data_IF_162048007369
#
_entry.id   IF_162048007369
#
_cell.length_a   1.000
_cell.length_b   1.000
_cell.length_c   1.000
_cell.angle_alpha   90.00
_cell.angle_beta   90.00
_cell.angle_gamma   90.00
#
_symmetry.space_group_name_H-M   'P 1'
#
loop_
_entity.id
_entity.type
_entity.pdbx_description
1 polymer ?
#
# COMPACT_ATOMS: atom_id res chain seq x y z
N UNK A 1 6.00 27.16 10.56
CA UNK A 1 7.09 27.18 11.09
C UNK A 1 8.57 26.18 10.32
N UNK A 2 9.47 27.03 10.89
CA UNK A 2 10.64 26.40 9.70
C UNK A 2 11.48 25.35 10.67
N UNK A 3 11.83 24.31 10.75
CA UNK A 3 12.48 23.69 11.32
C UNK A 3 14.14 23.58 10.75
N UNK A 4 15.61 24.23 10.73
CA UNK A 4 16.37 23.63 9.93
C UNK A 4 18.06 24.27 11.06
N UNK A 5 18.59 23.10 10.35
CA UNK A 5 20.28 23.50 10.94
C UNK A 5 19.93 22.67 12.48
N UNK A 6 19.68 21.44 12.43
CA UNK A 6 19.59 20.48 13.49
C UNK A 6 18.62 20.64 14.32
N UNK A 7 17.42 21.67 14.02
CA UNK A 7 15.92 21.85 14.58
C UNK A 7 15.38 20.79 15.27
N UNK A 8 14.71 20.38 16.28
CA UNK A 8 13.80 19.57 17.17
C UNK A 8 12.51 19.86 17.19
N UNK A 9 11.67 19.48 16.89
CA UNK A 9 9.94 19.41 17.08
C UNK A 9 9.75 18.32 18.09
N UNK A 10 8.36 18.34 18.92
CA UNK A 10 8.39 17.06 19.51
C UNK A 10 6.62 17.66 19.49
N UNK A 11 5.18 16.78 19.35
CA UNK A 11 3.81 16.79 19.46
C UNK A 11 3.87 18.63 18.43
N UNK A 12 4.10 18.39 17.52
CA UNK A 12 3.39 19.58 16.59
C UNK A 12 2.12 19.65 16.79
N UNK A 13 1.56 20.57 16.58
CA UNK A 13 0.29 20.51 15.93
C UNK A 13 -0.10 21.75 15.12
N UNK A 14 -0.58 21.57 13.97
CA UNK A 14 -0.71 22.49 12.79
C UNK A 14 -2.42 22.30 12.07
N UNK A 15 -2.77 23.35 12.55
CA UNK A 15 -3.92 23.33 11.83
C UNK A 15 -4.81 23.90 10.75
N UNK A 16 -3.45 24.09 10.08
CA UNK A 16 -3.16 25.72 8.93
C UNK A 16 -2.00 25.91 8.98
N UNK A 17 -1.59 26.43 7.55
CA UNK A 17 -0.52 27.38 7.46
C UNK A 17 0.67 25.89 6.57
N UNK A 18 1.78 26.16 6.38
CA UNK A 18 2.94 25.44 6.30
C UNK A 18 4.14 25.13 7.73
N UNK A 19 4.66 23.86 7.90
CA UNK A 19 5.49 23.77 8.10
C UNK A 19 6.50 23.01 7.26
N UNK A 20 7.61 23.24 7.57
CA UNK A 20 9.00 23.38 6.66
C UNK A 20 9.57 22.52 7.72
N UNK A 21 10.83 21.38 7.27
CA UNK A 21 11.70 20.28 8.02
C UNK A 21 12.20 20.30 6.97
N UNK A 22 13.60 21.00 7.04
CA UNK A 22 14.85 20.84 6.17
C UNK A 22 16.32 20.40 7.13
N UNK A 23 16.91 20.04 6.23
CA UNK A 23 18.59 19.94 7.07
C UNK A 23 19.10 20.59 6.09
N UNK A 24 20.62 20.47 6.53
CA UNK A 24 21.50 21.47 5.35
C UNK A 24 22.66 19.78 5.56
N UNK A 25 23.31 19.31 4.39
CA UNK A 25 24.24 18.59 4.53
C UNK A 25 25.63 19.12 3.90
N UNK A 26 25.83 20.10 4.26
CA UNK A 26 27.06 20.62 3.96
C UNK A 26 28.20 19.92 4.75
N UNK A 27 28.89 18.61 3.83
CA UNK A 27 30.15 17.87 4.57
C UNK A 27 31.12 19.28 5.07
N UNK A 28 31.48 19.07 6.06
CA UNK A 28 32.07 19.97 6.70
C UNK A 28 33.64 19.65 6.15
N UNK A 29 34.00 18.02 6.51
CA UNK A 29 35.53 18.02 5.92
C UNK A 29 36.13 16.57 4.99
N UNK A 30 35.31 15.58 4.90
CA UNK A 30 35.83 14.52 4.22
C UNK A 30 35.48 13.75 3.14
N UNK A 31 34.46 13.88 2.48
CA UNK A 31 34.09 13.54 0.82
C UNK A 31 33.72 11.72 1.35
N UNK A 32 32.90 11.58 2.12
CA UNK A 32 33.13 10.26 2.76
C UNK A 32 31.63 9.62 2.69
N UNK A 33 30.73 9.61 2.10
CA UNK A 33 28.86 9.19 1.66
C UNK A 33 29.02 8.02 3.01
N UNK A 34 29.59 7.64 3.68
CA UNK A 34 29.14 6.71 4.93
C UNK A 34 29.47 7.39 6.46
N UNK A 35 29.60 8.64 6.39
CA UNK A 35 29.87 10.02 7.38
C UNK A 35 28.14 9.94 7.86
N UNK A 36 27.80 9.71 9.40
CA UNK A 36 26.46 9.76 9.70
C UNK A 36 26.17 11.96 10.01
N UNK A 37 25.40 12.14 9.43
CA UNK A 37 24.55 13.27 9.50
C UNK A 37 24.45 14.29 10.67
N UNK A 38 25.24 15.22 10.66
CA UNK A 38 25.80 16.27 11.53
C UNK A 38 24.76 17.31 11.88
N UNK A 39 23.43 17.62 10.75
CA UNK A 39 22.54 18.72 10.97
C UNK A 39 21.17 18.47 10.23
N UNK A 40 20.87 17.19 10.76
CA UNK A 40 19.22 16.87 10.04
C UNK A 40 18.29 16.83 11.21
N UNK A 41 17.51 17.93 10.74
CA UNK A 41 16.11 18.54 11.51
C UNK A 41 15.27 17.62 11.33
N UNK A 42 14.56 17.24 12.70
CA UNK A 42 13.59 16.24 13.29
C UNK A 42 12.27 16.48 13.33
N UNK A 43 11.03 16.06 13.28
CA UNK A 43 10.18 16.06 14.33
C UNK A 43 9.79 15.01 14.65
N UNK A 44 8.90 14.73 15.44
CA UNK A 44 8.26 13.70 16.13
C UNK A 44 6.65 14.03 16.35
N UNK A 45 6.07 12.71 16.17
CA UNK A 45 4.13 12.84 16.98
C UNK A 45 3.56 14.73 16.27
N UNK A 46 3.93 14.71 15.29
CA UNK A 46 3.05 15.84 14.77
C UNK A 46 1.67 15.48 14.26
N UNK A 47 1.30 16.14 14.76
CA UNK A 47 -0.29 16.09 13.79
C UNK A 47 -0.64 17.03 13.25
N UNK A 48 -0.91 16.98 12.13
CA UNK A 48 -1.68 17.61 11.05
C UNK A 48 -2.77 17.25 10.79
N UNK A 49 -3.39 18.41 11.39
CA UNK A 49 -5.36 18.39 11.29
C UNK A 49 -5.74 19.26 10.25
N UNK A 50 -4.41 20.01 9.16
CA UNK A 50 -4.93 20.96 7.63
C UNK A 50 -3.51 21.72 7.51
N UNK A 51 -3.22 22.22 6.09
CA UNK A 51 -2.45 22.66 5.22
C UNK A 51 -1.14 21.84 5.36
N UNK A 52 -0.22 21.93 5.41
CA UNK A 52 0.87 21.01 5.02
C UNK A 52 2.67 21.24 5.80
N UNK A 53 2.72 20.04 5.54
CA UNK A 53 4.00 19.39 6.71
C UNK A 53 4.73 19.40 5.06
N UNK A 54 6.16 20.09 4.57
CA UNK A 54 6.90 19.78 3.69
C UNK A 54 8.56 19.13 4.51
N UNK A 55 9.01 18.27 4.24
CA UNK A 55 10.22 17.50 4.63
C UNK A 55 10.88 17.30 3.37
N UNK A 56 12.56 18.01 3.24
CA UNK A 56 13.46 17.72 2.11
C UNK A 56 14.31 17.63 2.77
N UNK A 57 15.63 17.65 1.67
CA UNK A 57 16.94 17.04 2.29
C UNK A 57 17.12 17.29 3.77
N UNK A 58 17.60 16.02 3.99
CA UNK A 58 18.25 15.80 5.79
C UNK A 58 17.39 16.50 6.63
N UNK A 59 15.97 16.65 5.99
CA UNK A 59 15.10 16.53 7.13
C UNK A 59 14.27 14.88 7.58
N UNK A 60 14.05 15.11 8.75
CA UNK A 60 12.99 13.49 8.85
C UNK A 60 12.15 14.10 10.47
N UNK A 61 11.17 13.33 9.36
CA UNK A 61 9.47 12.96 10.36
C UNK A 61 9.49 12.25 10.46
N UNK A 62 8.70 11.86 11.76
CA UNK A 62 8.27 10.42 12.38
C UNK A 62 7.05 10.50 13.25
N UNK A 63 6.14 9.37 13.37
CA UNK A 63 5.01 9.64 13.83
C UNK A 63 4.11 10.38 13.36
N UNK A 64 4.22 10.68 12.20
CA UNK A 64 3.17 11.77 12.06
C UNK A 64 1.68 11.27 11.57
N UNK A 65 1.01 12.20 12.60
CA UNK A 65 -0.53 11.89 12.45
C UNK A 65 -1.44 12.73 11.42
N UNK A 66 -1.40 12.51 10.56
CA UNK A 66 -1.73 13.51 9.52
C UNK A 66 -4.17 13.07 9.41
N UNK A 67 -4.72 13.86 10.10
CA UNK A 67 -5.98 14.29 10.03
C UNK A 67 -6.61 14.76 8.91
N UNK A 68 -5.77 15.59 8.14
CA UNK A 68 -6.43 16.37 6.79
C UNK A 68 -4.78 16.78 6.25
N UNK A 69 -4.83 17.92 5.16
CA UNK A 69 -3.89 18.78 4.57
C UNK A 69 -3.11 17.50 4.11
N UNK A 70 -1.67 17.47 3.82
CA UNK A 70 -0.56 17.39 3.29
C UNK A 70 0.95 17.18 3.71
N UNK A 71 1.04 16.06 4.07
CA UNK A 71 2.59 15.98 3.98
C UNK A 71 3.08 15.49 2.42
N UNK A 72 4.37 16.47 2.22
CA UNK A 72 4.83 16.59 1.69
C UNK A 72 6.61 16.20 1.20
N UNK A 73 6.73 14.85 1.00
CA UNK A 73 8.09 14.17 1.08
C UNK A 73 9.16 14.29 0.04
N UNK A 74 9.54 15.76 -0.33
CA UNK A 74 10.55 15.59 -1.07
C UNK A 74 11.71 14.77 -1.61
N UNK A 75 12.35 15.63 -2.09
CA UNK A 75 13.97 14.64 -2.46
C UNK A 75 14.63 14.74 -1.38
N UNK A 76 15.55 13.55 -0.65
CA UNK A 76 15.96 13.20 0.45
C UNK A 76 15.30 13.53 1.83
N UNK A 77 13.95 13.68 1.31
CA UNK A 77 13.04 13.93 2.94
C UNK A 77 12.91 12.45 3.43
N UNK A 78 12.58 12.45 4.53
CA UNK A 78 12.21 10.70 5.24
C UNK A 78 10.91 11.14 6.16
N UNK A 79 9.78 10.53 5.80
CA UNK A 79 8.76 10.12 6.63
C UNK A 79 8.85 9.01 6.67
N UNK A 80 8.69 8.49 8.35
CA UNK A 80 8.71 7.37 8.78
C UNK A 80 7.10 7.39 10.12
N UNK A 81 6.37 5.98 9.66
CA UNK A 81 5.74 5.67 10.77
C UNK A 81 4.18 6.68 10.67
N UNK A 82 4.22 7.66 9.42
CA UNK A 82 3.20 7.75 9.38
C UNK A 82 1.92 7.46 9.60
N UNK A 83 0.36 8.25 10.21
CA UNK A 83 -0.35 7.83 9.96
C UNK A 83 -1.39 8.44 9.08
N UNK A 84 -2.59 8.31 7.84
CA UNK A 84 -3.00 9.28 7.07
C UNK A 84 -4.62 8.36 7.41
N UNK A 85 -5.07 9.62 7.85
CA UNK A 85 -6.77 9.47 8.00
C UNK A 85 -7.50 10.00 6.64
N UNK A 86 -8.30 9.85 6.95
CA UNK A 86 -9.35 10.39 5.88
C UNK A 86 -9.26 11.42 5.22
N UNK A 87 -9.30 12.05 3.73
CA UNK A 87 -9.09 13.34 3.63
C UNK A 87 -7.72 13.73 3.87
N UNK A 88 -6.63 13.02 4.27
CA UNK A 88 -5.50 13.59 4.38
C UNK A 88 -4.67 12.96 2.97
N UNK A 89 -3.42 13.35 2.67
CA UNK A 89 -2.62 12.90 1.83
C UNK A 89 -1.50 12.75 2.75
N UNK A 90 -0.21 11.85 2.44
CA UNK A 90 0.83 11.84 1.91
C UNK A 90 1.72 11.61 0.92
N UNK A 91 2.28 12.70 0.27
CA UNK A 91 2.65 12.86 -0.83
C UNK A 91 4.19 12.45 -1.24
N UNK A 92 4.96 11.31 -1.80
CA UNK A 92 6.19 11.22 -1.75
C UNK A 92 7.00 11.56 -2.76
N UNK A 93 7.44 12.86 -3.07
CA UNK A 93 8.06 13.15 -4.61
C UNK A 93 9.44 12.05 -4.92
N UNK A 94 9.93 12.21 -6.00
CA UNK A 94 11.16 11.40 -6.78
C UNK A 94 12.08 11.74 -5.39
N UNK A 95 12.85 10.56 -4.71
CA UNK A 95 13.95 10.71 -4.19
C UNK A 95 13.60 10.79 -2.81
N UNK A 96 12.43 11.27 -2.16
CA UNK A 96 11.55 11.01 -0.71
C UNK A 96 11.52 9.67 -0.62
N UNK A 97 11.56 9.69 0.66
CA UNK A 97 11.95 8.45 1.69
C UNK A 97 10.48 7.64 2.61
N UNK A 98 10.13 6.51 2.75
CA UNK A 98 9.07 6.47 3.62
C UNK A 98 9.00 5.28 3.82
N UNK A 99 8.30 5.00 4.85
CA UNK A 99 8.83 3.86 5.97
C UNK A 99 7.65 3.50 6.82
N UNK A 100 7.22 2.17 6.94
CA UNK A 100 6.22 1.59 8.29
C UNK A 100 4.90 2.58 7.82
N UNK A 101 4.53 3.06 7.20
CA UNK A 101 3.48 3.72 6.74
C UNK A 101 1.68 3.36 7.09
N UNK A 102 1.04 4.01 7.79
CA UNK A 102 -0.35 3.05 8.13
C UNK A 102 -1.05 4.17 7.35
N UNK A 103 -2.00 3.90 6.32
CA UNK A 103 -2.97 4.10 5.55
C UNK A 103 -4.17 3.80 6.53
N UNK A 104 -4.94 4.89 6.86
CA UNK A 104 -6.30 4.68 8.20
C UNK A 104 -7.48 5.05 7.43
N UNK A 105 -7.53 5.42 6.11
CA UNK A 105 -8.38 5.84 4.80
C UNK A 105 -8.24 6.74 3.91
N UNK A 106 -6.71 7.90 4.35
CA UNK A 106 -6.17 8.22 3.54
C UNK A 106 -5.98 8.06 1.82
N UNK A 107 -4.69 9.13 1.91
CA UNK A 107 -4.06 8.33 0.16
C UNK A 107 -2.33 8.24 0.81
N UNK A 108 -1.58 7.14 0.29
CA UNK A 108 -0.37 7.69 0.47
C UNK A 108 0.28 7.52 -1.24
N UNK A 109 0.38 8.70 -1.86
CA UNK A 109 0.88 8.93 -3.19
C UNK A 109 2.46 8.86 -3.61
N UNK A 110 2.95 7.63 -3.77
CA UNK A 110 4.50 7.13 -4.33
C UNK A 110 4.68 7.87 -5.94
N UNK A 111 4.92 9.22 -6.17
CA UNK A 111 5.49 9.07 -7.12
C UNK A 111 6.70 8.50 -7.87
N UNK A 112 6.93 8.67 -8.97
CA UNK A 112 7.94 8.08 -9.69
C UNK A 112 9.59 8.09 -9.73
N UNK A 113 10.33 7.18 -8.98
CA UNK A 113 11.32 7.56 -8.27
C UNK A 113 10.84 7.76 -6.52
N UNK A 114 10.08 7.83 -6.18
CA UNK A 114 9.97 7.40 -4.49
C UNK A 114 10.25 6.22 -4.25
N UNK A 115 11.29 6.31 -2.72
CA UNK A 115 11.40 4.72 -2.15
C UNK A 115 10.43 5.32 -1.08
N UNK A 116 10.44 3.60 -0.67
CA UNK A 116 9.26 2.95 0.06
C UNK A 116 10.47 1.76 0.44
N UNK A 117 10.88 2.00 1.79
CA UNK A 117 11.57 0.70 2.43
C UNK A 117 11.33 -0.22 3.32
N UNK A 118 9.72 0.10 3.94
CA UNK A 118 9.62 -0.96 5.13
C UNK A 118 7.73 -1.01 4.46
N UNK A 119 6.90 -1.98 5.36
CA UNK A 119 5.57 -2.13 5.17
C UNK A 119 4.82 -1.11 4.92
N UNK A 120 3.98 -1.25 4.02
CA UNK A 120 2.61 -0.29 4.23
C UNK A 120 1.33 -1.02 4.78
N UNK A 121 0.85 -0.45 5.55
CA UNK A 121 -0.63 -0.90 6.47
C UNK A 121 -1.99 -0.30 5.88
N UNK A 122 -2.31 -1.30 5.98
CA UNK A 122 -4.14 -1.01 5.71
C UNK A 122 -4.98 -0.73 7.18
N UNK A 123 -5.27 0.02 7.75
CA UNK A 123 -6.50 0.05 8.69
C UNK A 123 -7.75 1.19 7.93
N UNK A 124 -8.08 1.32 7.73
CA UNK A 124 -9.48 1.51 7.03
C UNK A 124 -9.10 1.79 5.52
N UNK A 125 -10.53 2.07 4.78
CA UNK A 125 -11.09 2.35 3.28
C UNK A 125 -9.82 3.15 2.68
N UNK A 126 -8.72 2.88 2.10
CA UNK A 126 -7.55 3.90 1.78
C UNK A 126 -7.08 3.56 0.62
N UNK A 127 -6.54 4.45 0.07
CA UNK A 127 -5.56 4.54 -1.27
C UNK A 127 -4.27 4.40 -1.15
N UNK A 128 -3.15 3.16 -1.55
CA UNK A 128 -2.04 3.31 -2.23
C UNK A 128 -1.59 3.51 -3.21
N UNK A 129 -1.30 5.09 -3.70
CA UNK A 129 -1.03 5.11 -5.26
C UNK A 129 0.28 4.95 -5.35
N UNK A 130 0.49 4.55 -7.19
CA UNK A 130 2.09 4.51 -7.51
C UNK A 130 2.03 4.74 -8.74
N UNK A 131 3.14 5.52 -8.93
CA UNK A 131 3.11 6.56 -10.34
C UNK A 131 4.20 5.85 -11.28
N UNK A 132 4.98 4.87 -10.66
CA UNK A 132 6.39 4.45 -11.15
C UNK A 132 5.99 3.75 -12.37
N UNK A 133 6.00 4.22 -13.66
CA UNK A 133 6.43 3.93 -15.04
C UNK A 133 6.84 2.28 -15.93
N UNK A 134 5.65 1.76 -15.94
CA UNK A 134 6.02 0.15 -16.10
C UNK A 134 5.43 0.10 -17.28
N UNK A 135 6.61 -0.03 -18.48
CA UNK A 135 6.82 -0.47 -19.88
C UNK A 135 6.10 -1.60 -20.44
N UNK A 136 7.42 -2.60 -19.94
CA UNK A 136 7.22 -4.18 -20.19
C UNK A 136 8.40 -4.58 -19.26
N UNK A 137 7.98 -6.11 -19.08
CA UNK A 137 8.48 -6.95 -17.73
C UNK A 137 7.67 -6.89 -16.93
N UNK A 138 8.81 -7.77 -16.14
CA UNK A 138 8.29 -7.38 -14.30
C UNK A 138 9.05 -6.67 -13.31
N UNK A 139 8.41 -5.91 -12.98
CA UNK A 139 8.73 -5.32 -11.60
C UNK A 139 8.42 -6.01 -10.24
N UNK A 140 9.09 -5.71 -9.72
CA UNK A 140 8.72 -6.04 -8.14
C UNK A 140 8.41 -4.72 -7.21
N UNK A 141 7.60 -4.52 -6.61
CA UNK A 141 7.08 -3.47 -5.52
C UNK A 141 8.19 -4.30 -3.94
N UNK A 142 8.75 -2.72 -3.79
CA UNK A 142 10.10 -3.65 -2.57
C UNK A 142 9.12 -3.55 -1.01
N UNK A 143 8.05 -2.70 -0.72
CA UNK A 143 7.49 -2.63 0.57
C UNK A 143 6.59 -4.11 0.61
N UNK A 144 6.24 -4.74 1.87
CA UNK A 144 5.39 -5.42 1.93
C UNK A 144 3.92 -4.37 2.51
N UNK A 145 2.88 -5.22 1.87
CA UNK A 145 1.59 -4.40 2.05
C UNK A 145 0.82 -5.74 2.91
N UNK A 146 0.37 -4.99 4.36
CA UNK A 146 -0.49 -5.43 5.33
C UNK A 146 -1.71 -4.47 5.18
N UNK A 147 -2.47 -5.67 6.02
CA UNK A 147 -3.94 -5.01 6.57
C UNK A 147 -5.03 -4.70 5.42
N UNK A 148 -5.05 -5.46 4.18
CA UNK A 148 -6.08 -4.90 3.11
C UNK A 148 -7.32 -5.84 3.53
N UNK A 149 -8.54 -4.89 3.17
CA UNK A 149 -9.57 -4.87 3.42
C UNK A 149 -10.35 -5.08 2.34
N UNK A 150 -11.84 -5.70 2.08
CA UNK A 150 -12.51 -5.06 1.17
C UNK A 150 -13.16 -3.28 1.09
N UNK A 151 -12.91 -2.63 -0.20
CA UNK A 151 -12.98 -1.17 -0.23
C UNK A 151 -11.45 -0.29 -0.61
N UNK A 152 -10.32 -1.57 0.02
CA UNK A 152 -9.32 -0.63 -0.07
C UNK A 152 -8.85 -0.69 -1.60
N UNK A 153 -7.86 0.21 -1.43
CA UNK A 153 -7.38 0.08 -3.15
C UNK A 153 -5.64 0.25 -3.69
N UNK A 154 -5.41 0.34 -4.76
CA UNK A 154 -3.91 0.03 -5.19
C UNK A 154 -4.18 0.55 -6.40
N UNK A 155 -3.76 1.87 -6.35
CA UNK A 155 -3.69 2.62 -7.90
C UNK A 155 -2.35 2.60 -8.66
N UNK A 156 -2.12 2.06 -9.34
CA UNK A 156 -0.93 2.05 -10.64
C UNK A 156 -0.84 2.47 -11.84
N UNK A 157 -1.12 4.20 -11.03
CA UNK A 157 -1.53 5.03 -12.64
C UNK A 157 -0.06 4.37 -13.27
N UNK A 158 0.82 4.44 -13.32
CA UNK A 158 2.16 4.33 -13.92
C UNK A 158 1.96 2.52 -14.90
N UNK A 159 0.99 1.62 -14.26
CA UNK A 159 0.85 0.93 -15.52
C UNK A 159 0.01 0.74 -16.28
N UNK A 160 -0.17 1.23 -17.35
CA UNK A 160 -1.14 1.48 -18.51
C UNK A 160 -2.54 0.13 -18.20
N UNK A 161 -3.60 0.81 -18.37
CA UNK A 161 -4.80 -0.20 -18.10
C UNK A 161 -4.80 -0.75 -19.34
N UNK A 162 -5.28 -2.03 -19.60
CA UNK A 162 -6.09 -3.18 -20.67
C UNK A 162 -6.86 -4.33 -20.76
N UNK A 163 -7.85 -4.06 -21.80
CA UNK A 163 -9.24 -4.89 -21.51
C UNK A 163 -8.64 -6.37 -21.18
N UNK A 164 -7.60 -6.75 -21.11
CA UNK A 164 -6.88 -8.17 -20.62
C UNK A 164 -6.14 -8.03 -19.24
N UNK A 165 -6.45 -6.87 -18.61
CA UNK A 165 -5.47 -6.83 -17.81
C UNK A 165 -5.89 -7.74 -16.11
N UNK A 166 -4.49 -8.25 -15.51
CA UNK A 166 -5.33 -9.34 -14.53
C UNK A 166 -4.69 -8.68 -13.37
N UNK A 167 -5.07 -9.36 -12.15
CA UNK A 167 -4.25 -9.37 -10.67
C UNK A 167 -4.79 -10.78 -10.01
N UNK A 168 -3.36 -11.57 -10.17
CA UNK A 168 -3.69 -12.42 -9.58
C UNK A 168 -2.73 -12.38 -8.23
N UNK A 169 -3.69 -12.97 -6.94
CA UNK A 169 -3.11 -13.57 -5.77
C UNK A 169 -2.70 -14.95 -5.68
N UNK A 170 -1.31 -15.74 -5.28
CA UNK A 170 -1.19 -16.47 -4.88
C UNK A 170 -0.36 -17.13 -3.99
N UNK A 171 -0.56 -17.64 -3.40
CA UNK A 171 -0.07 -17.57 -1.76
C UNK A 171 0.33 -15.89 -1.27
N UNK A 172 1.20 -15.68 -0.93
CA UNK A 172 1.39 -13.79 -0.57
C UNK A 172 1.67 -13.41 -1.41
N UNK A 173 1.77 -13.63 -2.95
CA UNK A 173 2.33 -12.78 -3.86
C UNK A 173 0.80 -12.39 -4.65
N UNK A 174 0.66 -11.00 -4.74
CA UNK A 174 -0.17 -10.62 -5.64
C UNK A 174 1.01 -10.03 -6.86
N UNK A 175 0.45 -10.51 -8.37
CA UNK A 175 0.54 -10.06 -9.61
C UNK A 175 -0.57 -9.56 -10.22
N UNK A 176 0.13 -8.00 -10.49
CA UNK A 176 -0.92 -7.22 -11.67
C UNK A 176 0.11 -7.33 -12.92
N UNK A 177 -0.72 -7.45 -14.15
CA UNK A 177 -0.13 -7.06 -15.57
C UNK A 177 -0.96 -6.88 -16.10
N UNK A 178 -0.67 -6.02 -17.29
CA UNK A 178 -1.33 -5.53 -18.04
C UNK A 178 -1.35 -6.35 -19.70
N UNK A 179 -0.43 -7.53 -19.55
CA UNK A 179 -0.27 -8.70 -20.82
C UNK A 179 1.62 -8.37 -21.10
N UNK A 180 1.88 -6.46 -20.78
CA UNK A 180 3.13 -6.51 -21.41
C UNK A 180 3.75 -6.05 -20.61
N UNK A 181 3.59 -5.66 -19.37
CA UNK A 181 4.06 -5.32 -18.08
C UNK A 181 3.72 -6.44 -16.79
N UNK A 182 4.66 -6.19 -16.11
CA UNK A 182 4.01 -6.73 -14.51
C UNK A 182 4.40 -5.83 -13.20
N UNK A 183 3.47 -5.89 -12.12
CA UNK A 183 3.90 -5.33 -11.14
C UNK A 183 3.82 -6.46 -10.21
N UNK A 184 4.90 -6.74 -9.01
CA UNK A 184 4.05 -8.05 -8.22
C UNK A 184 4.78 -7.03 -6.50
N UNK A 185 3.84 -7.57 -5.60
CA UNK A 185 3.26 -7.77 -4.51
C UNK A 185 3.68 -8.38 -3.70
N UNK A 186 4.26 -8.29 -2.42
CA UNK A 186 4.25 -9.06 -1.20
C UNK A 186 3.27 -8.86 -0.55
N UNK A 187 2.46 -9.77 -0.07
CA UNK A 187 1.18 -9.07 1.00
C UNK A 187 1.65 -10.40 2.28
N UNK A 188 1.04 -9.52 3.57
CA UNK A 188 1.39 -10.18 5.04
C UNK A 188 0.18 -10.63 4.89
N UNK A 189 -0.76 -10.11 4.94
CA UNK A 189 -2.20 -10.92 5.39
C UNK A 189 -2.89 -11.35 3.94
N UNK A 190 -3.13 -12.62 3.60
CA UNK A 190 -3.78 -12.92 2.19
C UNK A 190 -5.61 -13.33 2.88
N UNK A 191 -5.50 -12.70 3.27
CA UNK A 191 -7.37 -13.29 3.36
C UNK A 191 -8.10 -12.20 2.32
N UNK A 192 -7.56 -11.28 1.96
CA UNK A 192 -8.30 -10.94 0.73
C UNK A 192 -7.36 -11.60 -1.01
N UNK A 193 -8.38 -12.02 -1.29
CA UNK A 193 -7.49 -12.99 -2.63
C UNK A 193 -8.07 -12.42 -3.81
N UNK A 194 -8.86 -11.17 -3.51
CA UNK A 194 -9.68 -10.65 -5.03
C UNK A 194 -9.51 -9.23 -4.92
N UNK A 195 -8.80 -9.04 -6.18
CA UNK A 195 -9.33 -7.29 -6.27
C UNK A 195 -9.85 -7.51 -7.82
N UNK A 196 -10.64 -6.11 -8.21
CA UNK A 196 -11.67 -5.57 -8.96
C UNK A 196 -10.37 -4.93 -9.68
N UNK A 197 -10.56 -4.88 -10.83
CA UNK A 197 -9.79 -4.08 -12.13
C UNK A 197 -10.11 -2.86 -12.62
N UNK A 198 -10.00 -1.54 -13.07
CA UNK A 198 -10.62 -0.77 -13.65
C UNK A 198 -9.58 0.27 -14.46
N UNK A 199 -9.68 0.51 -14.95
CA UNK A 199 -8.97 2.20 -15.80
C UNK A 199 -9.21 3.31 -14.79
N UNK A 200 -8.37 3.63 -14.43
CA UNK A 200 -8.09 4.94 -13.28
C UNK A 200 -8.28 6.45 -14.43
N UNK A 201 -7.94 7.48 -13.64
CA UNK A 201 -8.38 9.19 -14.62
C UNK A 201 -7.46 9.12 -15.18
N UNK A 202 -6.42 8.82 -14.94
CA UNK A 202 -4.61 8.73 -15.47
C UNK A 202 -4.99 8.05 -16.52
N UNK A 203 -5.13 7.04 -17.10
CA UNK A 203 -5.38 5.85 -17.52
C UNK A 203 -4.50 4.42 -17.13
N UNK A 204 -4.00 4.32 -15.96
CA UNK A 204 -3.66 3.28 -15.38
C UNK A 204 -4.44 2.25 -14.87
N UNK A 205 -3.74 1.28 -13.77
CA UNK A 205 -4.81 0.39 -13.33
C UNK A 205 -5.13 0.65 -12.57
N UNK A 206 -6.41 0.67 -11.13
CA UNK A 206 -7.22 0.83 -10.74
C UNK A 206 -7.44 -0.70 -10.00
N UNK A 207 -6.99 -0.77 -8.84
CA UNK A 207 -7.23 -2.24 -7.88
C UNK A 207 -7.92 -1.79 -7.30
N UNK A 208 -9.02 -2.50 -6.42
CA UNK A 208 -10.28 -2.72 -5.72
C UNK A 208 -9.86 -4.00 -4.83
N UNK A 209 -9.59 -3.64 -3.62
CA UNK A 209 -9.62 -5.19 -2.57
C UNK A 209 -11.27 -5.22 -3.06
N UNK A 210 -11.78 -6.70 -2.86
CA UNK A 210 -12.96 -6.99 -2.86
C UNK A 210 -13.24 -8.25 -2.25
N UNK A 211 -14.47 -8.10 -1.63
CA UNK A 211 -14.69 -9.78 -0.79
C UNK A 211 -14.57 -11.24 -2.24
N UNK A 212 -13.75 -12.25 -1.68
CA UNK A 212 -14.39 -13.44 -2.73
C UNK A 212 -16.01 -13.45 -3.25
N UNK A 213 -15.73 -13.51 -4.63
CA UNK A 213 -17.46 -13.88 -5.31
C UNK A 213 -17.82 -14.97 -5.05
N UNK A 214 -18.88 -15.10 -4.38
CA UNK A 214 -19.77 -16.15 -3.94
C UNK A 214 -20.80 -16.40 -5.12
N UNK A 215 -21.06 -17.53 -5.24
CA UNK A 215 -21.71 -18.62 -6.18
C UNK A 215 -23.22 -19.00 -5.53
N UNK A 216 -23.80 -17.86 -5.55
CA UNK A 216 -25.19 -18.02 -4.72
C UNK A 216 -26.10 -18.63 -5.78
N UNK A 217 -26.87 -20.35 -5.74
CA UNK A 217 -28.02 -20.18 -6.04
C UNK A 217 -28.28 -22.08 -5.88
N UNK A 218 -29.25 -22.57 -6.42
CA UNK A 218 -29.03 -24.21 -6.49
C UNK A 218 -29.17 -24.28 -8.28
N UNK A 219 -27.95 -24.89 -8.28
CA UNK A 219 -27.69 -25.54 -9.80
C UNK A 219 -29.19 -26.65 -10.17
N UNK A 220 -29.98 -26.58 -10.61
CA UNK A 220 -31.09 -27.35 -10.54
C UNK A 220 -30.93 -27.43 -12.28
N UNK A 221 -30.73 -28.71 -12.93
CA UNK A 221 -30.11 -28.69 -14.05
C UNK A 221 -29.08 -28.89 -14.83
N UNK A 222 -27.88 -28.91 -14.02
CA UNK A 222 -26.69 -29.11 -14.79
C UNK A 222 -26.53 -30.73 -14.56
N UNK A 223 -26.39 -31.67 -15.76
CA UNK A 223 -26.20 -32.98 -16.06
C UNK A 223 -24.46 -32.81 -16.59
N UNK A 224 -23.62 -33.23 -15.76
CA UNK A 224 -22.42 -33.79 -16.62
C UNK A 224 -22.37 -34.72 -17.56
N UNK A 225 -21.42 -35.12 -18.40
CA UNK A 225 -21.39 -36.37 -20.02
C UNK A 225 -21.82 -37.38 -19.67
N UNK A 226 -21.63 -37.92 -18.24
CA UNK A 226 -21.75 -39.12 -17.42
C UNK A 226 -23.65 -39.29 -16.63
N UNK A 227 -24.07 -38.04 -16.87
CA UNK A 227 -25.46 -38.03 -16.19
C UNK A 227 -25.56 -37.42 -14.58
N UNK A 228 -24.03 -37.87 -14.19
CA UNK A 228 -23.98 -37.71 -12.75
C UNK A 228 -24.10 -36.35 -12.38
N UNK A 229 -25.58 -36.45 -10.83
CA UNK A 229 -25.74 -35.06 -10.39
C UNK A 229 -24.35 -34.48 -9.54
N UNK A 230 -24.12 -33.39 -9.76
CA UNK A 230 -22.77 -32.88 -9.58
C UNK A 230 -23.88 -31.92 -7.96
N UNK A 231 -23.15 -32.25 -6.65
CA UNK A 231 -23.41 -31.63 -5.51
C UNK A 231 -22.49 -30.94 -4.92
N UNK A 232 -21.93 -29.47 -5.79
CA UNK A 232 -20.59 -29.02 -5.35
C UNK A 232 -20.50 -28.53 -3.94
N UNK A 233 -21.46 -28.59 -3.48
CA UNK A 233 -22.10 -27.96 -2.04
C UNK A 233 -21.98 -29.24 -0.87
N UNK A 234 -22.07 -30.43 -1.37
CA UNK A 234 -21.64 -31.70 -0.02
C UNK A 234 -21.07 -31.35 0.81
N UNK A 235 -21.64 -30.54 2.12
CA UNK A 235 -20.75 -30.40 3.15
C UNK A 235 -20.37 -32.54 3.80
N UNK A 236 -19.00 -32.33 3.53
CA UNK A 236 -18.39 -33.62 3.96
C UNK A 236 -19.43 -34.95 4.87
N UNK A 237 -20.28 -35.39 4.81
CA UNK A 237 -20.60 -36.46 6.00
C UNK A 237 -19.74 -37.61 5.99
N UNK A 238 -18.87 -37.82 6.87
CA UNK A 238 -17.61 -38.70 7.18
C UNK A 238 -18.49 -39.88 7.18
N UNK A 239 -18.05 -41.36 6.44
CA UNK A 239 -18.97 -41.95 6.28
C UNK A 239 -18.51 -43.20 7.81
N UNK A 240 -19.70 -42.80 8.62
CA UNK A 240 -19.54 -43.84 9.46
C UNK A 240 -19.95 -45.80 9.07
N UNK A 241 -18.44 -45.99 9.08
CA UNK A 241 -18.67 -47.69 8.90
C UNK A 241 -18.98 -48.22 9.71
N UNK A 242 -20.15 -48.81 9.69
CA UNK A 242 -20.99 -49.88 10.93
C UNK A 242 -20.45 -50.96 10.40
N UNK A 243 -19.93 -51.52 10.95
CA UNK A 243 -19.09 -52.81 10.89
C UNK A 243 -20.44 -54.05 11.31
N UNK A 244 -20.76 -54.82 10.72
CA UNK A 244 -21.54 -55.94 11.33
C UNK A 244 -20.99 -56.66 12.11
N UNK A 245 -21.83 -56.93 13.10
CA UNK A 245 -21.54 -58.02 14.30
C UNK A 245 -21.52 -59.30 13.57
N UNK A 246 -20.73 -60.20 14.33
CA UNK A 246 -20.56 -61.73 13.73
C UNK A 246 -22.14 -62.56 14.85
N UNK A 247 -22.29 -63.07 13.73
CA UNK A 247 -23.30 -63.81 14.45
C UNK A 247 -22.86 -65.36 15.10
N UNK A 248 -23.28 -65.31 16.55
CA UNK A 248 -22.82 -66.67 16.67
C UNK A 248 -24.53 -67.26 17.73
#
# INVERSE_FOLDING_TARGET
MHLTGAGIASNATINGGVMTVSGSIPDPLTGDPSAPAVNASAASGTILNSGSLSVSDGGIVTSTTLNGGTLDVLDQGTANASTIHLGATELVEAGGIVGATTIAGGTLDLKAGAISDDAITFSGQGTLKIEQKLVSGASTFASQIDGIAPGDSIDLSGLSYASGATATVSGSTLTVSNGTASETFTLADTSVTHFGIAKDASGGILLTAAASPTIAGTVSGQKTSNEAAINPFATSRSRIQTQPQPIV
#
